data_IF_301053413595
#
_entry.id   IF_301053413595
#
_cell.length_a   1.000
_cell.length_b   1.000
_cell.length_c   1.000
_cell.angle_alpha   90.00
_cell.angle_beta   90.00
_cell.angle_gamma   90.00
#
_symmetry.space_group_name_H-M   'P 1'
#
loop_
_entity.id
_entity.type
_entity.pdbx_description
1 polymer ?
#
# COMPACT_ATOMS: atom_id res chain seq x y z
N UNK A 1 -31.69 -2.75 70.20
CA UNK A 1 -31.82 -0.85 70.19
C UNK A 1 -29.70 -0.84 69.96
N UNK A 2 -29.34 -0.52 68.68
CA UNK A 2 -28.29 0.20 68.45
C UNK A 2 -28.08 1.41 68.27
N UNK A 3 -27.29 1.78 69.57
CA UNK A 3 -26.97 3.15 70.12
C UNK A 3 -26.70 3.98 68.58
N UNK A 4 -27.47 5.32 68.74
CA UNK A 4 -27.31 6.08 67.64
C UNK A 4 -26.02 6.86 67.29
N UNK A 5 -25.36 6.95 68.70
CA UNK A 5 -23.84 7.32 68.45
C UNK A 5 -22.85 6.26 68.14
N UNK A 6 -22.98 5.40 67.74
CA UNK A 6 -21.86 4.44 67.40
C UNK A 6 -21.85 4.55 66.01
N UNK A 7 -22.98 5.09 65.63
CA UNK A 7 -23.36 5.02 63.95
C UNK A 7 -22.35 5.87 63.41
N UNK A 8 -22.43 7.39 64.45
CA UNK A 8 -22.14 8.51 63.79
C UNK A 8 -20.37 8.66 64.04
N UNK A 9 -19.71 7.75 64.65
CA UNK A 9 -18.52 7.90 64.83
C UNK A 9 -18.01 6.82 63.90
N UNK A 10 -18.68 5.55 63.28
CA UNK A 10 -18.28 4.77 62.11
C UNK A 10 -18.71 5.67 61.41
N UNK A 11 -19.50 6.53 60.91
CA UNK A 11 -19.33 7.32 59.28
C UNK A 11 -18.69 8.48 59.33
N UNK A 12 -18.51 9.17 60.25
CA UNK A 12 -16.76 10.39 60.78
C UNK A 12 -15.91 9.26 60.11
N UNK A 13 -15.61 8.08 61.02
CA UNK A 13 -14.35 7.83 60.69
C UNK A 13 -13.80 6.78 59.20
N UNK A 14 -15.23 6.37 58.44
CA UNK A 14 -14.94 5.81 57.11
C UNK A 14 -14.91 7.49 56.12
N UNK A 15 -15.54 8.25 56.46
CA UNK A 15 -15.95 9.83 55.52
C UNK A 15 -13.93 9.94 55.80
N UNK A 16 -13.16 10.02 57.19
CA UNK A 16 -12.18 10.45 57.17
C UNK A 16 -11.27 9.42 56.29
N UNK A 17 -11.46 8.82 55.87
CA UNK A 17 -10.59 7.22 55.02
C UNK A 17 -10.72 7.32 53.83
N UNK A 18 -11.56 8.13 53.43
CA UNK A 18 -11.64 8.44 51.50
C UNK A 18 -11.08 10.18 50.79
N UNK A 19 -10.57 10.90 52.26
CA UNK A 19 -10.23 11.80 51.99
C UNK A 19 -8.87 11.60 51.82
N UNK A 20 -7.97 10.85 52.23
CA UNK A 20 -6.57 10.36 52.13
C UNK A 20 -6.00 9.31 51.16
N UNK A 21 -7.38 9.12 49.91
CA UNK A 21 -6.59 8.18 49.02
C UNK A 21 -6.51 8.88 47.51
N UNK A 22 -6.36 10.07 47.59
CA UNK A 22 -6.44 11.33 46.22
C UNK A 22 -4.98 12.13 46.66
N UNK A 23 -4.24 11.72 46.71
CA UNK A 23 -2.98 12.89 46.82
C UNK A 23 -1.59 12.47 46.58
N UNK A 24 -1.14 11.26 46.40
CA UNK A 24 0.15 10.84 45.35
C UNK A 24 0.15 10.84 43.75
N UNK A 25 -1.10 10.63 43.07
CA UNK A 25 -0.70 10.65 41.62
C UNK A 25 -0.80 12.21 40.75
N UNK A 26 -0.70 13.09 41.29
CA UNK A 26 -0.57 14.32 40.72
C UNK A 26 1.41 14.76 41.39
N UNK A 27 2.04 13.72 41.70
CA UNK A 27 3.55 14.55 41.89
C UNK A 27 4.35 13.48 40.99
N UNK A 28 4.08 12.47 40.37
CA UNK A 28 4.73 11.96 39.22
C UNK A 28 4.26 12.33 38.01
N UNK A 29 5.00 13.47 38.16
CA UNK A 29 5.21 14.35 36.36
C UNK A 29 6.03 13.57 36.01
N UNK A 30 5.20 12.51 34.63
CA UNK A 30 6.05 11.88 33.40
C UNK A 30 7.38 12.32 33.05
N UNK A 31 8.16 11.70 33.41
CA UNK A 31 9.96 12.51 32.70
C UNK A 31 9.63 13.23 31.48
N UNK A 32 9.91 14.48 31.01
CA UNK A 32 10.30 14.76 29.58
C UNK A 32 10.44 13.77 28.70
N UNK A 33 9.94 13.73 27.43
CA UNK A 33 10.51 12.87 26.36
C UNK A 33 10.78 13.78 24.99
N UNK A 34 11.57 13.56 24.11
CA UNK A 34 11.86 13.85 23.30
C UNK A 34 10.95 13.37 22.00
N UNK A 35 10.14 13.52 20.81
CA UNK A 35 9.38 13.00 20.04
C UNK A 35 9.02 13.68 18.73
N UNK A 36 8.44 12.96 18.13
CA UNK A 36 8.26 14.03 16.25
C UNK A 36 6.93 13.77 16.66
N UNK A 37 5.94 14.80 16.55
CA UNK A 37 3.97 15.16 16.74
C UNK A 37 3.65 14.08 15.69
N UNK A 38 4.17 14.01 14.62
CA UNK A 38 3.45 13.06 13.25
C UNK A 38 4.96 11.81 13.15
N UNK A 39 4.15 10.44 13.09
CA UNK A 39 5.13 9.49 12.85
C UNK A 39 5.03 9.69 11.54
N UNK A 40 4.19 10.14 10.39
CA UNK A 40 4.41 9.65 8.81
C UNK A 40 4.27 11.06 8.30
N UNK A 41 4.64 11.65 7.36
CA UNK A 41 4.46 12.79 6.63
C UNK A 41 4.49 12.57 4.75
N UNK A 42 3.59 12.40 4.04
CA UNK A 42 3.35 11.95 2.82
C UNK A 42 3.59 13.48 1.76
N UNK A 43 4.25 13.61 0.65
CA UNK A 43 4.90 14.69 -0.08
C UNK A 43 4.50 14.02 -1.33
N UNK A 44 4.06 14.36 -2.44
CA UNK A 44 3.84 14.63 -3.78
C UNK A 44 4.96 15.55 -4.79
N UNK A 45 5.99 14.28 -5.47
CA UNK A 45 6.94 14.83 -6.01
C UNK A 45 6.23 15.55 -7.54
N UNK A 46 5.86 16.33 -8.19
CA UNK A 46 6.14 16.81 -9.74
C UNK A 46 6.96 16.44 -10.26
N UNK A 47 6.34 16.25 -11.64
CA UNK A 47 7.07 15.95 -12.89
C UNK A 47 8.33 16.92 -12.87
N UNK A 48 8.33 18.13 -12.91
CA UNK A 48 9.47 18.95 -12.93
C UNK A 48 10.30 19.65 -11.85
N UNK A 49 9.74 19.03 -10.48
CA UNK A 49 10.28 18.74 -9.35
C UNK A 49 11.70 18.39 -9.09
N UNK A 50 12.49 18.91 -9.39
CA UNK A 50 14.10 18.51 -8.38
C UNK A 50 14.52 18.78 -7.26
N UNK A 51 14.16 19.93 -6.67
CA UNK A 51 14.07 20.33 -5.40
C UNK A 51 12.84 20.49 -4.35
N UNK A 52 12.73 20.35 -3.13
CA UNK A 52 11.71 20.03 -2.52
C UNK A 52 12.53 20.59 -0.81
N UNK A 53 11.85 21.61 -0.42
CA UNK A 53 12.21 21.90 0.91
C UNK A 53 11.11 21.70 2.14
N UNK A 54 11.08 21.38 3.41
CA UNK A 54 10.54 21.08 4.59
C UNK A 54 10.76 21.81 5.68
N UNK A 55 10.17 21.90 6.73
CA UNK A 55 10.60 21.93 8.41
C UNK A 55 10.40 20.85 8.86
N UNK A 56 12.11 20.25 9.52
CA UNK A 56 11.70 19.17 10.92
C UNK A 56 11.65 19.76 12.14
N UNK A 57 10.79 19.64 12.92
CA UNK A 57 10.47 19.76 14.15
C UNK A 57 10.20 18.79 15.23
N UNK A 58 10.75 18.94 16.48
CA UNK A 58 10.56 17.79 16.92
C UNK A 58 9.80 18.80 18.35
N UNK A 59 9.21 17.99 19.77
CA UNK A 59 8.70 18.46 20.91
C UNK A 59 9.10 17.76 21.72
N UNK A 60 8.91 18.56 23.11
CA UNK A 60 8.49 17.93 24.16
C UNK A 60 7.12 17.10 24.82
N UNK A 61 7.30 16.47 25.54
CA UNK A 61 5.93 16.00 26.17
C UNK A 61 5.17 16.38 26.89
N UNK A 62 6.34 17.46 28.01
CA UNK A 62 6.21 18.05 28.74
C UNK A 62 7.66 19.24 28.77
N UNK A 63 6.78 20.93 29.14
CA UNK A 63 7.91 21.80 28.98
C UNK A 63 8.73 21.52 30.27
N UNK A 64 10.27 22.14 30.18
CA UNK A 64 11.21 21.47 30.98
C UNK A 64 11.50 23.48 31.42
N UNK A 65 12.41 23.30 32.92
CA UNK A 65 12.62 24.31 32.92
C UNK A 65 14.36 24.57 32.80
N UNK A 66 14.93 24.18 32.23
CA UNK A 66 16.21 24.50 31.32
C UNK A 66 16.20 24.38 29.99
N UNK A 67 16.61 25.02 29.05
CA UNK A 67 16.91 24.17 27.91
C UNK A 67 17.28 22.86 26.93
N UNK A 68 16.68 22.30 26.08
CA UNK A 68 17.07 20.57 26.06
C UNK A 68 17.96 21.32 24.65
N UNK A 69 18.86 20.97 24.14
CA UNK A 69 19.47 20.24 22.73
C UNK A 69 19.13 19.36 22.27
N UNK A 70 18.29 19.13 21.07
CA UNK A 70 18.01 18.00 20.19
C UNK A 70 19.26 17.82 19.14
N UNK A 71 19.50 16.45 18.28
CA UNK A 71 20.38 16.63 17.03
C UNK A 71 19.16 15.69 16.41
N UNK A 72 19.64 15.98 15.02
CA UNK A 72 18.85 15.17 13.99
C UNK A 72 19.66 14.22 13.23
N UNK A 73 19.45 13.47 12.78
CA UNK A 73 19.73 12.04 11.82
C UNK A 73 19.50 11.85 10.78
N UNK A 74 19.69 10.87 9.50
CA UNK A 74 18.90 10.18 8.61
C UNK A 74 18.88 9.03 9.54
N UNK A 75 17.90 7.92 10.14
CA UNK A 75 18.07 6.87 10.04
C UNK A 75 18.39 5.48 9.09
N UNK A 76 19.31 4.54 9.63
CA UNK A 76 19.64 3.32 8.65
C UNK A 76 19.11 2.82 8.06
N UNK A 77 18.91 2.31 6.88
CA UNK A 77 18.20 1.63 5.93
C UNK A 77 17.72 0.50 6.70
N UNK A 78 18.11 -0.51 7.75
CA UNK A 78 16.99 -1.35 8.30
C UNK A 78 15.75 -1.01 8.95
N UNK A 79 15.61 0.11 9.14
CA UNK A 79 14.66 1.06 9.56
C UNK A 79 13.51 1.12 8.82
N UNK A 80 13.50 1.22 7.45
CA UNK A 80 12.85 1.06 6.63
C UNK A 80 12.44 -0.40 6.27
N UNK A 81 13.40 -1.47 6.15
CA UNK A 81 13.14 -2.73 5.74
C UNK A 81 12.46 -3.12 7.14
N UNK A 82 12.28 -2.57 8.32
CA UNK A 82 11.11 -3.50 9.53
C UNK A 82 10.08 -2.47 9.13
N UNK A 83 10.12 -1.02 8.79
CA UNK A 83 8.73 -0.39 8.48
C UNK A 83 8.10 -1.57 7.64
N UNK A 84 8.59 -1.73 6.07
CA UNK A 84 8.13 -2.64 5.34
C UNK A 84 7.57 -3.98 5.65
N UNK A 85 8.44 -4.30 6.09
CA UNK A 85 7.99 -5.80 6.86
C UNK A 85 6.92 -5.70 7.84
N UNK A 86 6.79 -4.61 8.60
CA UNK A 86 5.74 -4.64 9.73
C UNK A 86 4.51 -4.48 8.90
N UNK A 87 4.40 -3.42 7.87
CA UNK A 87 3.35 -2.86 7.50
C UNK A 87 3.17 -3.77 5.77
N UNK A 88 3.73 -4.18 5.37
CA UNK A 88 3.69 -5.06 4.37
C UNK A 88 3.68 -4.52 2.91
N UNK A 89 4.52 -3.04 3.34
CA UNK A 89 5.27 -2.18 2.25
C UNK A 89 6.05 -2.39 1.27
N UNK A 90 6.61 -1.66 0.19
CA UNK A 90 7.61 -1.52 -0.63
C UNK A 90 8.45 -0.40 -0.78
N UNK A 91 8.72 0.24 0.36
CA UNK A 91 9.27 1.95 0.29
C UNK A 91 10.32 1.92 -0.14
N UNK A 92 11.15 2.42 -1.45
CA UNK A 92 11.82 2.57 -0.92
C UNK A 92 12.86 3.75 -0.42
N UNK A 93 14.59 3.58 -0.08
CA UNK A 93 14.99 4.47 1.50
C UNK A 93 15.45 5.54 0.10
N UNK A 94 15.24 7.03 0.13
CA UNK A 94 16.20 7.87 -0.71
C UNK A 94 17.39 8.34 0.00
N UNK A 95 18.34 8.08 -1.20
CA UNK A 95 19.51 8.24 -0.89
C UNK A 95 20.21 9.46 0.25
N UNK A 96 20.91 9.55 0.79
CA UNK A 96 21.47 9.96 1.45
C UNK A 96 22.16 11.20 0.82
N UNK A 97 22.77 11.61 -0.29
CA UNK A 97 23.22 12.43 -0.63
C UNK A 97 22.59 13.19 -1.48
N UNK A 98 21.01 12.97 -1.33
CA UNK A 98 19.96 13.53 -1.78
C UNK A 98 19.43 14.68 -0.84
N UNK A 99 20.19 14.09 0.49
CA UNK A 99 19.33 15.25 2.06
C UNK A 99 20.41 16.11 2.27
N UNK A 100 20.05 17.45 2.56
CA UNK A 100 20.47 18.68 2.98
C UNK A 100 20.34 19.08 4.22
N UNK A 101 20.57 19.14 5.97
CA UNK A 101 19.98 19.70 6.69
C UNK A 101 20.86 21.22 6.86
N UNK A 102 20.10 21.97 6.85
CA UNK A 102 20.28 23.49 7.65
C UNK A 102 21.11 23.39 8.68
N UNK A 103 20.71 22.39 9.71
CA UNK A 103 21.62 21.96 10.82
C UNK A 103 21.11 20.76 11.17
N UNK A 104 22.19 19.83 11.72
CA UNK A 104 21.96 18.74 12.51
C UNK A 104 21.13 19.21 14.64
N UNK A 105 21.95 19.90 14.54
CA UNK A 105 21.27 20.08 15.86
C UNK A 105 20.23 21.36 15.95
N UNK A 106 19.12 21.54 16.87
CA UNK A 106 18.47 22.36 17.62
C UNK A 106 18.50 22.30 19.12
N UNK A 107 17.37 23.31 19.75
CA UNK A 107 17.39 23.23 21.10
C UNK A 107 15.72 23.52 21.44
N UNK A 108 15.16 23.24 22.25
CA UNK A 108 13.97 23.53 22.83
C UNK A 108 13.89 24.36 23.95
N UNK A 109 13.97 25.93 24.23
CA UNK A 109 13.83 26.98 25.24
C UNK A 109 13.41 26.33 26.24
N UNK A 110 13.56 27.03 27.30
CA UNK A 110 13.31 26.61 28.83
C UNK A 110 11.57 27.13 28.37
N UNK A 111 10.98 26.07 29.21
CA UNK A 111 9.32 26.60 28.83
C UNK A 111 8.59 26.09 27.69
N UNK A 112 9.50 25.70 26.36
CA UNK A 112 8.64 25.76 25.31
C UNK A 112 8.47 23.99 25.40
N UNK A 113 7.84 23.81 23.79
CA UNK A 113 7.51 22.32 23.96
C UNK A 113 8.27 22.30 22.59
N UNK A 114 8.55 23.01 21.26
CA UNK A 114 9.00 22.76 20.27
C UNK A 114 10.16 23.00 20.76
N UNK A 115 10.94 22.14 19.54
CA UNK A 115 12.53 22.83 18.79
C UNK A 115 12.19 23.91 18.06
N UNK A 116 13.22 24.60 18.16
CA UNK A 116 13.66 25.64 16.94
C UNK A 116 13.64 24.67 15.31
N UNK A 117 12.98 25.09 14.50
CA UNK A 117 12.63 23.69 13.30
C UNK A 117 14.06 24.47 12.51
N UNK A 118 14.30 23.38 11.83
CA UNK A 118 15.33 23.18 10.55
C UNK A 118 14.44 22.67 9.39
N UNK A 119 15.29 23.01 8.35
CA UNK A 119 14.89 23.24 7.01
C UNK A 119 16.10 21.83 6.45
N UNK A 120 15.03 20.90 5.98
CA UNK A 120 15.62 19.82 4.73
C UNK A 120 15.03 20.07 3.59
N UNK A 121 16.21 20.41 2.92
CA UNK A 121 16.45 20.51 1.31
C UNK A 121 17.03 18.84 0.96
N UNK A 122 16.06 18.80 -0.21
CA UNK A 122 15.69 17.30 -1.10
C UNK A 122 16.29 17.93 -2.39
N UNK A 123 17.16 17.30 -2.86
CA UNK A 123 17.52 17.61 -4.31
C UNK A 123 17.93 16.33 -5.54
N UNK A 124 17.47 16.28 -6.93
CA UNK A 124 17.90 15.17 -7.42
C UNK A 124 16.38 14.55 -7.50
N UNK A 125 15.50 14.98 -7.21
CA UNK A 125 13.83 14.50 -6.79
C UNK A 125 13.34 13.74 -8.44
N UNK A 126 13.92 15.09 -9.73
CA UNK A 126 13.49 14.80 -10.92
C UNK A 126 13.86 13.39 -11.36
N UNK A 127 15.21 12.80 -10.94
CA UNK A 127 15.49 11.30 -11.36
C UNK A 127 14.65 10.46 -10.35
N UNK A 128 13.70 10.57 -9.38
CA UNK A 128 13.19 9.32 -8.61
C UNK A 128 11.82 8.62 -9.87
N UNK A 129 11.87 7.32 -9.91
CA UNK A 129 10.80 6.99 -10.68
C UNK A 129 9.45 6.84 -10.68
N UNK A 130 9.54 7.89 -11.62
CA UNK A 130 7.19 7.16 -11.51
C UNK A 130 6.82 6.23 -11.36
N UNK A 131 5.78 6.34 -10.44
CA UNK A 131 4.77 5.00 -9.90
C UNK A 131 5.74 4.62 -8.60
N UNK A 132 7.41 4.44 -8.31
CA UNK A 132 7.97 4.38 -7.26
C UNK A 132 7.56 5.05 -6.12
N UNK A 133 7.61 4.07 -4.50
CA UNK A 133 7.32 5.60 -3.51
C UNK A 133 8.36 5.09 -2.43
N UNK A 134 9.42 6.47 -2.37
CA UNK A 134 10.19 6.57 -1.78
C UNK A 134 9.80 7.05 0.20
N UNK A 135 10.72 6.39 1.18
CA UNK A 135 10.86 7.04 2.15
C UNK A 135 12.21 7.66 2.81
N UNK A 136 11.87 8.60 3.25
CA UNK A 136 13.24 9.20 4.01
C UNK A 136 13.16 9.41 5.88
N UNK A 137 13.54 8.17 6.33
CA UNK A 137 13.43 8.23 7.92
C UNK A 137 14.25 9.03 8.52
N UNK A 138 13.56 9.86 9.19
CA UNK A 138 14.82 10.84 10.10
C UNK A 138 14.39 10.33 11.82
N UNK A 139 16.07 10.56 12.35
CA UNK A 139 15.98 10.49 13.91
C UNK A 139 16.51 11.63 14.35
N UNK A 140 15.58 11.70 15.59
CA UNK A 140 15.99 12.90 16.32
C UNK A 140 16.32 12.04 17.93
N UNK A 141 17.37 12.85 18.81
CA UNK A 141 17.87 12.00 19.80
C UNK A 141 18.32 13.14 20.16
N UNK A 142 18.21 13.18 21.94
CA UNK A 142 18.76 14.68 23.00
C UNK A 142 19.64 13.35 24.14
N UNK A 143 20.46 14.29 24.40
CA UNK A 143 22.08 13.77 25.68
C UNK A 143 20.85 14.02 26.70
N UNK A 144 20.05 15.30 26.56
CA UNK A 144 19.08 15.57 28.29
C UNK A 144 18.06 14.62 28.96
N UNK A 145 17.46 14.46 27.52
CA UNK A 145 16.34 13.74 27.82
C UNK A 145 16.12 12.75 27.21
N UNK A 146 15.44 11.71 27.47
CA UNK A 146 15.10 10.48 26.90
C UNK A 146 14.32 10.67 25.38
N UNK A 147 13.89 10.07 24.24
CA UNK A 147 13.78 10.06 23.61
C UNK A 147 12.18 9.26 23.76
N UNK A 148 10.84 9.35 23.25
CA UNK A 148 9.64 8.09 23.55
C UNK A 148 9.89 7.19 22.05
N UNK A 149 9.53 6.25 22.78
CA UNK A 149 9.99 5.04 21.76
C UNK A 149 8.33 4.68 20.85
N UNK A 150 9.49 4.71 19.54
CA UNK A 150 8.49 4.62 18.57
C UNK A 150 8.30 5.77 17.95
N UNK A 151 8.39 6.89 18.39
CA UNK A 151 8.08 8.47 17.39
C UNK A 151 9.16 9.16 17.91
N UNK A 152 10.13 8.55 18.05
CA UNK A 152 11.92 8.86 18.00
C UNK A 152 12.27 8.95 16.42
N UNK A 153 11.57 8.40 15.46
CA UNK A 153 11.50 8.39 14.23
C UNK A 153 10.34 9.07 13.46
N UNK A 154 10.38 9.49 12.34
CA UNK A 154 9.44 10.08 11.62
C UNK A 154 9.46 9.74 10.05
N UNK A 155 8.70 9.12 9.13
CA UNK A 155 8.81 8.71 8.37
C UNK A 155 8.30 9.90 6.93
N UNK A 156 9.13 10.13 6.21
CA UNK A 156 8.91 11.26 5.48
C UNK A 156 8.25 10.64 3.80
N UNK A 157 7.47 10.39 3.69
CA UNK A 157 7.13 9.73 2.12
C UNK A 157 7.09 10.60 0.87
N UNK A 158 7.41 9.70 -0.13
CA UNK A 158 7.55 10.69 -1.24
C UNK A 158 6.80 9.78 -2.36
N UNK A 159 6.20 10.71 -3.10
CA UNK A 159 5.68 9.17 -4.37
C UNK A 159 5.69 10.89 -5.24
N UNK A 160 6.36 9.58 -6.57
CA UNK A 160 6.36 10.44 -8.02
C UNK A 160 5.13 10.03 -8.78
N UNK A 161 3.78 10.45 -8.91
CA UNK A 161 2.55 10.68 -9.64
C UNK A 161 2.95 9.96 -10.95
N UNK A 162 2.53 9.12 -11.48
CA UNK A 162 2.59 8.42 -12.94
C UNK A 162 1.58 8.61 -13.85
N UNK A 163 1.51 9.82 -14.88
CA UNK A 163 0.74 9.77 -15.94
C UNK A 163 0.53 9.27 -16.73
N UNK A 164 -0.89 8.45 -16.68
CA UNK A 164 -1.21 7.43 -17.84
C UNK A 164 -1.99 8.32 -18.79
N UNK A 165 -1.32 8.75 -20.19
CA UNK A 165 -2.05 9.65 -20.81
C UNK A 165 -2.30 8.41 -21.89
N UNK A 166 -1.98 7.27 -22.66
CA UNK A 166 -2.13 6.28 -23.34
C UNK A 166 -3.03 5.03 -22.26
N UNK A 167 -4.10 4.24 -23.32
CA UNK A 167 -4.21 2.72 -23.07
C UNK A 167 -4.51 2.25 -23.24
N UNK A 168 -4.10 0.23 -23.71
CA UNK A 168 -5.01 -0.17 -24.62
C UNK A 168 -6.48 -0.44 -24.91
N UNK A 169 -6.84 -0.86 -26.18
CA UNK A 169 -8.09 -0.43 -26.16
C UNK A 169 -8.11 -2.13 -26.13
N UNK A 170 -9.31 -3.07 -25.65
CA UNK A 170 -9.70 -4.00 -26.03
C UNK A 170 -10.90 -4.55 -26.49
N UNK A 171 -12.00 -3.10 -26.69
CA UNK A 171 -13.08 -3.60 -27.56
C UNK A 171 -13.15 -4.23 -28.62
N UNK A 172 -12.51 -5.60 -29.07
CA UNK A 172 -11.82 -6.21 -30.22
C UNK A 172 -10.74 -6.95 -30.23
N UNK A 173 -9.96 -6.82 -28.82
CA UNK A 173 -8.69 -7.34 -29.14
C UNK A 173 -8.36 -8.07 -27.65
N UNK A 174 -7.44 -8.77 -27.62
CA UNK A 174 -6.96 -9.75 -26.80
C UNK A 174 -4.96 -9.96 -26.28
N UNK A 175 -4.65 -10.13 -25.43
CA UNK A 175 -3.25 -10.85 -25.32
C UNK A 175 -3.47 -12.20 -25.02
N UNK A 176 -2.69 -13.02 -25.96
CA UNK A 176 -2.82 -14.39 -25.25
C UNK A 176 -1.03 -14.72 -24.98
N UNK A 177 -0.70 -14.93 -23.68
CA UNK A 177 0.44 -15.04 -23.23
C UNK A 177 0.67 -16.16 -22.70
N UNK A 178 2.45 -16.36 -23.39
CA UNK A 178 2.75 -17.69 -23.21
C UNK A 178 4.08 -17.05 -22.34
N UNK A 179 4.08 -17.82 -20.75
CA UNK A 179 4.97 -17.70 -20.32
C UNK A 179 6.19 -19.22 -20.36
N UNK A 180 7.25 -18.60 -19.82
CA UNK A 180 8.80 -19.31 -19.80
C UNK A 180 8.27 -20.88 -19.30
N UNK A 181 8.33 -21.94 -20.21
CA UNK A 181 8.45 -23.35 -19.93
C UNK A 181 8.83 -23.84 -18.50
N UNK A 182 7.94 -24.30 -17.51
CA UNK A 182 7.99 -24.76 -16.08
C UNK A 182 7.69 -23.51 -15.24
N UNK A 183 6.88 -22.36 -15.80
CA UNK A 183 6.41 -21.82 -15.26
C UNK A 183 5.32 -22.31 -14.32
N UNK A 184 5.03 -22.24 -12.67
CA UNK A 184 4.37 -22.44 -12.29
C UNK A 184 4.07 -21.44 -11.04
N UNK A 185 2.42 -20.76 -10.69
CA UNK A 185 2.21 -20.32 -9.70
C UNK A 185 1.27 -20.92 -8.68
N UNK A 186 2.44 -20.85 -7.67
CA UNK A 186 1.72 -21.26 -6.45
C UNK A 186 0.59 -20.26 -5.30
N UNK A 187 1.38 -18.73 -5.11
CA UNK A 187 1.07 -17.78 -4.93
C UNK A 187 0.75 -16.77 -5.92
N UNK A 188 0.30 -15.81 -6.43
CA UNK A 188 0.05 -14.72 -7.24
C UNK A 188 -0.60 -13.54 -7.03
N UNK A 189 -0.92 -12.84 -7.74
CA UNK A 189 -1.31 -11.78 -7.96
C UNK A 189 -1.36 -10.92 -9.54
N UNK A 190 -3.04 -11.13 -9.77
CA UNK A 190 -3.42 -10.25 -10.95
C UNK A 190 -3.64 -9.28 -10.66
N UNK A 191 -3.40 -7.78 -11.65
CA UNK A 191 -3.55 -6.35 -11.35
C UNK A 191 -4.15 -5.80 -12.92
N UNK A 192 -4.83 -4.68 -12.65
CA UNK A 192 -5.12 -4.25 -14.12
C UNK A 192 -5.66 -2.81 -13.44
N UNK A 193 -5.14 -1.56 -14.19
CA UNK A 193 -6.01 -0.55 -14.65
C UNK A 193 -7.08 -0.51 -15.72
N UNK A 194 -8.41 -0.86 -15.13
CA UNK A 194 -9.26 -0.82 -16.16
C UNK A 194 -10.30 0.27 -16.38
N UNK A 195 -10.84 0.80 -17.21
CA UNK A 195 -12.20 1.43 -17.36
C UNK A 195 -13.12 0.69 -18.64
N UNK A 196 -14.69 0.55 -18.10
CA UNK A 196 -15.50 -0.25 -18.81
C UNK A 196 -16.12 0.84 -19.80
N UNK A 197 -16.44 0.71 -21.51
CA UNK A 197 -17.61 1.00 -21.74
C UNK A 197 -18.43 0.79 -21.69
N UNK A 198 -19.20 -0.58 -21.22
CA UNK A 198 -20.15 -1.23 -21.44
C UNK A 198 -19.92 -2.62 -20.77
N UNK A 199 -20.95 -2.63 -20.02
CA UNK A 199 -21.12 -4.73 -19.20
C UNK A 199 -21.88 -5.32 -19.93
N UNK A 200 -21.14 -6.83 -20.65
CA UNK A 200 -21.73 -7.94 -20.96
C UNK A 200 -21.87 -9.01 -20.25
N UNK A 201 -22.19 -10.31 -20.03
CA UNK A 201 -22.00 -10.98 -19.02
C UNK A 201 -20.79 -11.87 -19.23
N UNK A 202 -19.80 -12.72 -18.44
CA UNK A 202 -18.35 -13.01 -18.89
C UNK A 202 -17.13 -11.64 -19.06
N UNK A 203 -17.44 -11.02 -18.98
CA UNK A 203 -16.32 -9.62 -19.29
C UNK A 203 -14.85 -10.07 -18.52
N UNK A 204 -13.84 -11.00 -19.38
CA UNK A 204 -12.76 -11.29 -18.78
C UNK A 204 -11.84 -10.24 -18.80
N UNK A 205 -11.51 -9.89 -17.80
CA UNK A 205 -10.30 -9.36 -17.28
C UNK A 205 -8.84 -9.62 -17.94
N UNK A 206 -8.01 -10.96 -16.73
CA UNK A 206 -7.45 -11.91 -17.01
C UNK A 206 -7.14 -12.82 -16.39
N UNK A 207 -6.37 -13.95 -16.73
CA UNK A 207 -6.46 -15.42 -16.31
C UNK A 207 -6.93 -16.68 -17.11
N UNK A 208 -6.57 -17.56 -16.38
CA UNK A 208 -6.59 -18.99 -16.93
C UNK A 208 -8.39 -19.46 -16.63
N UNK A 209 -8.82 -19.47 -17.87
CA UNK A 209 -10.70 -20.17 -17.59
C UNK A 209 -10.22 -21.96 -16.69
N UNK A 210 -11.37 -22.00 -16.00
CA UNK A 210 -11.69 -23.24 -15.29
C UNK A 210 -10.95 -23.46 -14.18
N UNK A 211 -9.58 -22.47 -14.05
CA UNK A 211 -8.56 -22.03 -12.85
C UNK A 211 -9.19 -21.25 -12.02
N UNK A 212 -8.19 -20.18 -12.20
CA UNK A 212 -8.57 -18.73 -12.09
C UNK A 212 -8.92 -17.35 -12.87
N UNK A 213 -9.63 -17.07 -12.88
CA UNK A 213 -9.96 -15.98 -14.16
C UNK A 213 -10.46 -14.87 -13.35
N UNK A 214 -10.17 -13.44 -13.37
CA UNK A 214 -10.64 -12.38 -13.18
C UNK A 214 -11.61 -11.70 -14.14
N UNK A 215 -13.09 -11.44 -13.76
CA UNK A 215 -13.70 -11.37 -15.03
C UNK A 215 -14.64 -10.06 -14.28
N UNK A 216 -15.70 -9.69 -15.10
CA UNK A 216 -17.15 -9.35 -14.59
C UNK A 216 -18.08 -9.65 -15.10
N UNK A 217 -19.15 -9.50 -13.96
CA UNK A 217 -20.33 -10.84 -14.69
C UNK A 217 -20.11 -12.19 -14.74
N UNK A 218 -21.39 -12.66 -14.73
CA UNK A 218 -21.42 -14.00 -14.97
C UNK A 218 -23.16 -14.58 -15.14
N UNK A 219 -23.12 -14.96 -16.52
CA UNK A 219 -24.70 -15.34 -17.06
C UNK A 219 -24.80 -17.22 -16.63
N UNK A 220 -23.51 -17.43 -16.67
CA UNK A 220 -23.90 -19.23 -16.52
C UNK A 220 -24.33 -19.88 -15.18
N UNK A 221 -24.72 -19.37 -13.88
CA UNK A 221 -24.69 -20.35 -12.73
C UNK A 221 -24.86 -19.79 -11.26
N UNK A 222 -24.54 -18.74 -11.80
CA UNK A 222 -24.39 -17.95 -10.40
C UNK A 222 -24.97 -16.74 -10.01
N UNK A 223 -25.51 -16.47 -11.24
CA UNK A 223 -26.34 -14.78 -11.43
C UNK A 223 -25.26 -13.93 -10.65
N UNK A 224 -23.97 -13.47 -11.43
CA UNK A 224 -23.34 -12.35 -11.05
C UNK A 224 -23.92 -11.53 -12.04
N UNK A 225 -24.66 -10.32 -11.34
CA UNK A 225 -24.54 -8.60 -11.84
C UNK A 225 -23.55 -8.77 -13.10
N UNK A 226 -24.11 -7.94 -14.12
CA UNK A 226 -23.27 -7.49 -15.04
C UNK A 226 -21.84 -6.71 -15.11
N UNK A 227 -21.88 -5.67 -13.92
CA UNK A 227 -21.42 -4.82 -13.51
C UNK A 227 -20.36 -5.41 -12.00
N UNK A 228 -20.59 -6.65 -11.61
CA UNK A 228 -19.82 -6.91 -10.70
C UNK A 228 -18.91 -7.60 -10.86
N UNK A 229 -17.30 -7.36 -9.91
CA UNK A 229 -16.28 -8.53 -10.38
C UNK A 229 -16.48 -9.61 -9.72
N UNK A 230 -15.93 -10.47 -10.18
CA UNK A 230 -15.75 -12.07 -9.98
C UNK A 230 -14.43 -12.81 -10.37
N UNK A 231 -14.38 -13.97 -9.20
CA UNK A 231 -13.49 -15.11 -9.41
C UNK A 231 -14.10 -15.99 -9.71
N UNK A 232 -13.63 -16.67 -10.83
CA UNK A 232 -14.65 -18.12 -11.38
C UNK A 232 -13.20 -18.93 -11.61
N UNK A 233 -13.26 -20.37 -11.35
CA UNK A 233 -12.51 -21.55 -12.02
C UNK A 233 -13.13 -22.72 -11.31
N UNK A 234 -12.28 -23.14 -10.51
CA UNK A 234 -13.13 -24.32 -9.46
C UNK A 234 -14.11 -24.34 -8.60
N UNK A 235 -14.57 -22.76 -7.85
CA UNK A 235 -15.60 -22.46 -7.71
C UNK A 235 -15.14 -20.69 -7.83
N UNK A 236 -16.63 -20.53 -7.33
CA UNK A 236 -16.68 -18.64 -7.88
C UNK A 236 -17.07 -17.77 -6.58
N UNK A 237 -16.66 -16.72 -6.47
CA UNK A 237 -17.26 -15.36 -5.85
C UNK A 237 -16.90 -14.23 -6.31
N UNK A 238 -17.70 -13.39 -5.59
CA UNK A 238 -17.88 -11.70 -6.42
C UNK A 238 -17.67 -11.05 -4.47
N UNK A 239 -17.79 -9.51 -5.48
CA UNK A 239 -17.72 -8.77 -4.86
C UNK A 239 -19.11 -8.00 -4.50
N UNK A 240 -19.65 -7.32 -3.58
CA UNK A 240 -20.72 -6.91 -3.19
C UNK A 240 -21.02 -5.43 -3.88
N UNK A 241 -20.35 -4.70 -4.81
CA UNK A 241 -20.48 -3.67 -4.80
C UNK A 241 -20.35 -3.35 -6.55
N UNK A 242 -21.20 -2.58 -7.11
CA UNK A 242 -21.00 -2.67 -8.65
C UNK A 242 -19.88 -2.14 -8.98
N UNK A 243 -18.91 -2.01 -10.20
CA UNK A 243 -18.33 -1.19 -10.77
C UNK A 243 -19.34 -0.25 -11.72
N UNK A 244 -18.81 0.93 -12.54
CA UNK A 244 -19.50 2.11 -13.33
C UNK A 244 -18.64 2.14 -14.46
N UNK A 245 -19.70 2.10 -15.64
CA UNK A 245 -19.06 2.50 -17.07
C UNK A 245 -18.10 3.89 -16.98
N UNK A 246 -17.00 3.96 -18.17
CA UNK A 246 -16.84 4.77 -18.55
C UNK A 246 -15.86 5.36 -17.15
N UNK A 247 -15.72 4.75 -15.89
CA UNK A 247 -14.86 5.21 -15.07
C UNK A 247 -13.42 4.20 -14.46
N UNK A 248 -12.36 4.66 -14.56
CA UNK A 248 -10.76 3.61 -14.16
C UNK A 248 -10.69 3.30 -13.05
N UNK A 249 -10.95 2.53 -13.14
CA UNK A 249 -10.46 1.65 -11.74
C UNK A 249 -9.21 0.81 -11.38
N UNK A 250 -8.53 0.62 -10.25
CA UNK A 250 -7.59 -0.13 -10.38
C UNK A 250 -8.05 -1.59 -9.66
N UNK A 251 -8.00 -2.85 -10.36
CA UNK A 251 -8.27 -4.58 -9.78
C UNK A 251 -7.50 -4.90 -9.49
N UNK A 252 -7.73 -5.74 -8.71
CA UNK A 252 -6.30 -7.01 -8.59
C UNK A 252 -7.31 -8.26 -7.40
N UNK A 253 -6.73 -9.29 -8.14
CA UNK A 253 -7.17 -10.56 -7.79
C UNK A 253 -5.37 -11.18 -7.06
N UNK A 254 -5.51 -11.38 -5.89
CA UNK A 254 -4.51 -11.97 -4.73
C UNK A 254 -5.08 -13.58 -4.58
N UNK A 255 -3.89 -14.52 -4.69
CA UNK A 255 -4.20 -15.96 -3.71
C UNK A 255 -2.80 -16.32 -3.35
N UNK A 256 -2.72 -16.56 -2.14
CA UNK A 256 -1.66 -17.04 -1.07
C UNK A 256 -1.91 -18.76 -0.97
N UNK A 257 -1.35 -19.27 -1.17
CA UNK A 257 -1.19 -20.32 -1.37
C UNK A 257 -1.25 -21.16 0.16
N UNK A 258 -0.08 -20.15 0.93
CA UNK A 258 -0.22 -21.32 2.06
C UNK A 258 -1.25 -20.73 3.23
N UNK A 259 -1.99 -19.94 2.86
CA UNK A 259 -3.56 -19.59 3.64
C UNK A 259 -4.45 -20.09 2.87
N UNK A 260 -4.08 -20.13 1.41
CA UNK A 260 -5.13 -20.84 1.11
C UNK A 260 -6.43 -19.46 0.78
N UNK A 261 -5.80 -18.51 0.99
CA UNK A 261 -6.86 -17.26 0.69
C UNK A 261 -6.83 -16.50 -0.35
N UNK A 262 -8.15 -16.01 -0.86
CA UNK A 262 -7.95 -14.99 -2.48
C UNK A 262 -8.87 -13.68 -1.67
N UNK A 263 -8.18 -12.58 -2.79
CA UNK A 263 -9.08 -11.72 -2.18
C UNK A 263 -8.80 -10.58 -3.61
N UNK A 264 -10.46 -10.28 -4.01
CA UNK A 264 -10.37 -8.93 -4.94
C UNK A 264 -10.86 -8.03 -4.17
N UNK A 265 -9.83 -6.69 -5.02
CA UNK A 265 -9.22 -5.58 -4.55
C UNK A 265 -9.91 -4.76 -5.33
N UNK A 266 -10.04 -3.01 -5.22
CA UNK A 266 -11.01 -2.13 -6.17
C UNK A 266 -10.30 -0.53 -5.27
N UNK A 267 -8.96 -0.37 -6.33
CA UNK A 267 -8.77 0.90 -5.73
C UNK A 267 -7.56 0.80 -4.72
N UNK A 268 -6.96 -0.50 -4.38
CA UNK A 268 -6.46 -0.51 -3.33
C UNK A 268 -7.32 -1.25 -1.88
N UNK A 269 -8.30 -1.31 -2.06
CA UNK A 269 -9.22 -1.71 -1.00
C UNK A 269 -10.06 -3.20 -1.08
N UNK A 270 -9.88 -4.36 -0.44
CA UNK A 270 -10.43 -5.11 -0.68
C UNK A 270 -11.82 -5.00 -0.80
N UNK A 271 -12.58 -5.51 -1.43
CA UNK A 271 -13.49 -5.17 -1.58
C UNK A 271 -14.59 -7.45 -1.56
N UNK A 272 -14.21 -8.46 -1.59
CA UNK A 272 -14.28 -9.66 -1.42
C UNK A 272 -13.01 -10.47 -1.08
N UNK A 273 -13.27 -11.89 -0.34
CA UNK A 273 -12.15 -12.76 -0.25
C UNK A 273 -13.11 -13.80 0.18
N UNK A 274 -12.91 -15.50 -0.50
CA UNK A 274 -12.76 -16.41 -0.22
C UNK A 274 -11.72 -17.53 0.32
N UNK A 275 -12.16 -18.67 0.52
CA UNK A 275 -11.16 -19.51 0.88
C UNK A 275 -10.93 -20.48 -0.29
N UNK A 276 -9.49 -20.52 -1.02
CA UNK A 276 -9.62 -21.32 -2.40
C UNK A 276 -8.34 -22.38 -2.67
N UNK A 277 -8.53 -23.75 -1.90
CA UNK A 277 -7.91 -24.62 -1.68
C UNK A 277 -7.07 -25.01 -3.25
N UNK A 278 -5.61 -24.23 -3.66
CA UNK A 278 -5.22 -25.11 -4.70
C UNK A 278 -3.72 -24.83 -4.63
N UNK A 279 -2.78 -25.96 -4.98
CA UNK A 279 -1.50 -25.62 -5.20
C UNK A 279 -1.11 -24.84 -5.79
N UNK A 280 -1.67 -24.11 -6.88
CA UNK A 280 -1.42 -23.32 -7.70
C UNK A 280 -2.19 -24.26 -9.09
N UNK A 281 -1.48 -23.17 -10.43
CA UNK A 281 -1.05 -24.04 -11.64
C UNK A 281 -0.16 -23.60 -12.42
N UNK A 282 -0.46 -24.35 -13.40
CA UNK A 282 0.57 -23.69 -14.94
C UNK A 282 -0.24 -23.05 -15.92
N UNK A 283 0.20 -21.94 -16.28
CA UNK A 283 -0.53 -20.73 -16.74
C UNK A 283 -0.45 -20.83 -18.47
N UNK A 284 0.38 -22.30 -18.64
CA UNK A 284 0.56 -22.44 -20.12
C UNK A 284 -0.57 -23.77 -20.04
N UNK A 285 -0.84 -23.84 -19.33
CA UNK A 285 -1.97 -25.22 -19.74
C UNK A 285 -2.68 -25.25 -20.63
N UNK A 286 -3.75 -26.38 -20.88
CA UNK A 286 -4.89 -25.91 -22.20
C UNK A 286 -5.16 -25.10 -22.35
N UNK A 287 -6.16 -24.47 -21.37
CA UNK A 287 -6.39 -23.55 -20.78
C UNK A 287 -5.81 -21.78 -22.00
N UNK A 288 -4.51 -21.94 -20.83
CA UNK A 288 -4.03 -20.56 -21.97
C UNK A 288 -4.36 -19.53 -20.74
N UNK A 289 -2.97 -18.87 -20.84
CA UNK A 289 -3.34 -17.49 -20.20
C UNK A 289 -3.66 -16.08 -20.81
N UNK A 290 -5.08 -15.77 -20.66
CA UNK A 290 -5.46 -14.34 -21.57
C UNK A 290 -5.96 -13.60 -20.59
N UNK A 291 -5.67 -11.85 -21.53
CA UNK A 291 -6.23 -10.73 -20.96
C UNK A 291 -7.09 -10.19 -21.97
N UNK A 292 -8.47 -9.52 -21.55
CA UNK A 292 -8.90 -9.16 -22.56
C UNK A 292 -10.60 -10.04 -23.27
N UNK A 293 -9.99 -11.22 -23.26
CA UNK A 293 -10.70 -12.58 -23.88
C UNK A 293 -10.70 -13.49 -24.08
N UNK A 294 -10.97 -14.91 -23.40
CA UNK A 294 -10.67 -15.90 -24.03
C UNK A 294 -10.65 -16.55 -25.63
N UNK A 295 -9.73 -16.33 -25.87
CA UNK A 295 -9.50 -16.60 -28.02
C UNK A 295 -10.58 -18.16 -27.90
N UNK A 296 -10.95 -18.60 -28.97
CA UNK A 296 -11.02 -19.93 -29.07
C UNK A 296 -12.09 -21.05 -28.42
N UNK A 297 -12.53 -20.13 -26.99
CA UNK A 297 -13.27 -20.78 -25.78
C UNK A 297 -14.83 -21.02 -26.29
N UNK A 298 -15.17 -22.63 -26.51
CA UNK A 298 -15.80 -23.07 -27.25
C UNK A 298 -17.81 -22.55 -26.77
N UNK A 299 -17.55 -22.17 -25.28
CA UNK A 299 -18.98 -21.52 -24.71
C UNK A 299 -19.12 -20.02 -24.46
N UNK A 300 -18.51 -19.34 -25.96
CA UNK A 300 -17.94 -18.14 -25.79
C UNK A 300 -16.73 -17.72 -25.54
N UNK A 301 -16.21 -16.30 -26.35
CA UNK A 301 -14.69 -16.03 -25.97
C UNK A 301 -14.82 -14.72 -24.99
N UNK A 302 -15.83 -14.51 -24.38
CA UNK A 302 -16.01 -13.45 -23.29
C UNK A 302 -15.15 -11.96 -23.46
N UNK A 303 -15.62 -11.55 -24.38
CA UNK A 303 -14.47 -10.55 -24.59
C UNK A 303 -14.73 -8.97 -23.44
N UNK A 304 -13.62 -8.68 -23.19
CA UNK A 304 -13.77 -6.88 -22.32
C UNK A 304 -13.81 -5.66 -23.19
N UNK A 305 -15.00 -4.79 -22.74
CA UNK A 305 -14.95 -3.94 -24.00
C UNK A 305 -14.77 -3.03 -22.79
N UNK A 306 -13.73 -1.94 -23.39
CA UNK A 306 -13.18 -0.94 -22.61
C UNK A 306 -11.71 -0.84 -22.86
N UNK A 307 -11.04 0.12 -22.04
CA UNK A 307 -9.90 0.34 -22.01
C UNK A 307 -8.92 -0.45 -20.83
N UNK A 308 -7.43 -0.99 -21.13
CA UNK A 308 -6.82 -1.58 -20.14
C UNK A 308 -5.46 -0.85 -20.09
N UNK A 309 -4.49 -0.66 -18.88
CA UNK A 309 -3.36 -0.42 -18.70
C UNK A 309 -3.04 -0.55 -17.04
N UNK A 310 -1.67 -0.84 -16.84
CA UNK A 310 -0.72 -1.11 -15.87
C UNK A 310 -1.07 -2.76 -15.48
N UNK A 311 -1.02 -3.62 -16.43
CA UNK A 311 -1.49 -5.18 -16.58
C UNK A 311 0.06 -6.19 -16.32
N UNK A 312 -0.41 -6.17 -14.98
CA UNK A 312 0.76 -6.53 -14.33
C UNK A 312 0.29 -8.48 -13.46
N UNK A 313 0.98 -9.24 -13.54
CA UNK A 313 0.88 -10.80 -13.23
C UNK A 313 2.74 -10.83 -12.51
N UNK A 314 1.69 -10.85 -10.76
CA UNK A 314 3.16 -11.41 -9.78
C UNK A 314 3.29 -12.65 -9.36
N UNK A 315 4.36 -13.56 -8.90
CA UNK A 315 4.29 -14.91 -8.89
C UNK A 315 4.27 -14.68 -7.08
N UNK A 316 3.91 -14.14 -6.44
CA UNK A 316 3.70 -13.43 -4.92
C UNK A 316 2.66 -12.97 -5.06
N UNK A 317 1.75 -13.46 -3.73
CA UNK A 317 0.26 -12.33 -3.55
C UNK A 317 0.62 -11.54 -2.73
N UNK A 318 0.97 -10.24 -3.16
CA UNK A 318 0.75 -8.89 -2.64
C UNK A 318 -0.61 -8.19 -1.24
N UNK A 319 -0.14 -7.49 -0.47
CA UNK A 319 -0.51 -6.86 0.06
C UNK A 319 -1.65 -6.21 -0.20
N UNK A 320 -2.26 -5.67 0.82
CA UNK A 320 -3.26 -4.69 -0.20
C UNK A 320 -2.53 -3.51 0.33
N UNK A 321 -1.13 -2.75 1.12
CA UNK A 321 -0.48 -1.69 1.00
C UNK A 321 0.53 -1.47 -0.27
N UNK A 322 0.86 -2.73 -0.83
CA UNK A 322 1.63 -2.83 -1.87
C UNK A 322 0.52 -2.14 -2.73
N UNK A 323 -0.69 -3.11 -2.80
CA UNK A 323 -1.53 -2.48 -4.04
C UNK A 323 -1.99 -1.24 -3.92
N UNK A 324 -2.36 -0.70 -2.95
CA UNK A 324 -2.37 0.72 -2.52
C UNK A 324 -1.15 1.57 -2.91
N UNK A 325 0.30 1.29 -2.74
CA UNK A 325 0.68 1.93 -3.17
C UNK A 325 1.24 2.02 -4.57
N UNK A 326 1.24 1.39 -5.32
CA UNK A 326 1.65 0.95 -6.82
C UNK A 326 0.57 0.96 -7.69
N UNK A 327 -0.29 1.66 -7.67
CA UNK A 327 -1.92 1.05 -8.63
C UNK A 327 -1.53 1.21 -9.87
N UNK A 328 -0.82 2.97 -9.81
CA UNK A 328 -0.33 3.50 -11.08
C UNK A 328 0.93 3.01 -11.81
N UNK A 329 1.94 2.30 -11.30
CA UNK A 329 3.35 1.92 -12.25
C UNK A 329 3.69 1.25 -10.82
N UNK A 330 4.76 0.40 -11.38
CA UNK A 330 6.00 -0.27 -10.58
C UNK A 330 7.19 -0.61 -11.06
N UNK A 331 8.36 -0.55 -10.62
CA UNK A 331 9.55 -0.73 -11.68
C UNK A 331 9.39 -2.22 -12.23
N UNK A 332 9.96 -1.91 -13.45
CA UNK A 332 9.47 -3.71 -14.61
C UNK A 332 11.01 -4.53 -13.80
N UNK A 333 11.68 -4.08 -13.10
CA UNK A 333 12.44 -4.96 -12.13
C UNK A 333 12.13 -5.68 -11.02
N UNK A 334 10.83 -5.14 -10.39
CA UNK A 334 10.29 -5.73 -9.24
C UNK A 334 10.48 -6.80 -8.84
N UNK A 335 10.67 -7.22 -7.84
CA UNK A 335 10.89 -8.98 -7.12
C UNK A 335 9.88 -9.41 -7.26
N UNK A 336 9.17 -10.53 -7.95
CA UNK A 336 8.02 -11.37 -7.94
C UNK A 336 6.79 -10.89 -9.05
N UNK A 337 7.91 -9.93 -9.98
CA UNK A 337 7.13 -9.31 -11.11
C UNK A 337 7.00 -10.25 -11.90
N UNK A 338 5.84 -10.79 -12.79
CA UNK A 338 6.20 -12.02 -13.83
C UNK A 338 6.06 -11.67 -15.36
N UNK A 339 5.11 -10.67 -15.24
CA UNK A 339 4.52 -10.05 -16.37
C UNK A 339 3.92 -8.59 -16.50
N UNK A 340 4.50 -7.89 -17.15
CA UNK A 340 4.14 -6.12 -17.23
C UNK A 340 3.87 -5.85 -18.48
N UNK A 341 2.53 -5.63 -18.97
CA UNK A 341 2.01 -4.61 -20.10
C UNK A 341 1.78 -3.34 -19.36
N UNK A 342 2.30 -2.38 -19.88
CA UNK A 342 2.26 -0.98 -19.48
C UNK A 342 0.92 -0.10 -20.15
N UNK A 343 0.77 -1.26 -21.29
CA UNK A 343 -0.18 -0.21 -22.47
C UNK A 343 -0.85 0.68 -22.67
N UNK A 344 1.03 1.68 -22.37
CA UNK A 344 0.82 3.27 -22.44
C UNK A 344 1.29 3.43 -23.67
N UNK A 345 1.42 2.91 -24.66
CA UNK A 345 2.17 3.62 -26.01
C UNK A 345 3.88 3.32 -26.01
N UNK A 346 4.21 2.86 -25.04
CA UNK A 346 5.98 2.80 -24.87
C UNK A 346 6.08 1.27 -26.05
N UNK A 347 5.29 0.38 -25.23
CA UNK A 347 5.28 -1.06 -25.75
C UNK A 347 5.75 -1.35 -27.35
N UNK A 348 6.47 -1.53 -27.47
CA UNK A 348 7.22 -2.00 -29.16
C UNK A 348 6.19 -3.47 -29.41
N UNK A 349 5.65 -3.23 -30.08
CA UNK A 349 4.83 -4.34 -31.33
C UNK A 349 5.09 -4.41 -32.70
N UNK A 350 5.82 -5.62 -32.79
CA UNK A 350 6.63 -6.75 -33.87
C UNK A 350 5.38 -7.91 -34.29
N UNK A 351 5.04 -8.10 -35.62
CA UNK A 351 4.47 -9.32 -35.89
C UNK A 351 3.39 -9.36 -35.55
N UNK A 352 2.84 -8.70 -34.23
CA UNK A 352 1.59 -9.03 -33.87
C UNK A 352 1.94 -9.34 -32.19
N UNK A 353 2.98 -9.32 -31.61
CA UNK A 353 3.80 -9.39 -30.75
C UNK A 353 4.15 -8.41 -29.79
N UNK A 354 3.63 -8.42 -28.52
CA UNK A 354 3.88 -7.05 -27.44
C UNK A 354 4.49 -7.76 -26.62
N UNK A 355 5.70 -6.81 -26.29
CA UNK A 355 6.88 -6.78 -25.58
C UNK A 355 6.42 -6.70 -24.31
N UNK A 356 6.68 -7.85 -23.12
CA UNK A 356 6.58 -7.52 -21.61
C UNK A 356 7.71 -6.35 -21.38
N UNK A 357 7.34 -5.72 -19.91
CA UNK A 357 8.48 -4.84 -20.05
C UNK A 357 9.44 -4.96 -18.92
N UNK A 358 8.93 -6.17 -18.49
CA UNK A 358 9.77 -7.02 -17.69
C UNK A 358 11.36 -7.57 -18.41
N UNK A 359 10.90 -7.90 -19.72
CA UNK A 359 11.40 -8.43 -20.39
C UNK A 359 11.56 -9.81 -20.21
N UNK A 360 11.32 -11.14 -19.37
CA UNK A 360 10.79 -11.83 -19.09
C UNK A 360 9.85 -12.35 -19.93
N UNK A 361 9.08 -12.36 -20.19
CA UNK A 361 8.15 -12.80 -21.85
C UNK A 361 8.49 -12.37 -23.29
N UNK A 362 8.41 -13.09 -24.01
CA UNK A 362 8.71 -12.44 -25.35
C UNK A 362 7.48 -13.10 -26.39
#
# INVERSE_FOLDING_TARGET
MMNKHIFYYLMVGSMALLLGACNDSMNDLLEPKVYFESKEYNFSVEDEMDVMTFDLVSRLSSATSSQVDVSYSVAEPSVVDEYNAKYGTNYEMLDVSQVKLSSTTSSISSGKLYADNIEVELSGLEALKAGNSYVLPMRVHSSSVSTLSGTNIAYFFFSKPLKITKAGNFSNHYISVKFPVGTFFSSFTYEALINVDYFLDNNTIMGTEGVMILRIGDAGGGITPKDYLEVAGGQNYRVTKPLLTNRWYHVALTYDQPTGKTGIYVNGEKWAGSDWGIDGFDPNSDMGFYIGRIYGFKWGERPFHGKMSEVRVWSVARTENQLKQNMLGVDPASEGLALYYKLDGSETQEGGVIKDATGRIN
#
